data_IF_421433613579
#
_entry.id   IF_421433613579
#
_cell.length_a   1.000
_cell.length_b   1.000
_cell.length_c   1.000
_cell.angle_alpha   90.00
_cell.angle_beta   90.00
_cell.angle_gamma   90.00
#
_symmetry.space_group_name_H-M   'P 1'
#
loop_
_entity.id
_entity.type
_entity.pdbx_description
1 polymer ?
#
# COMPACT_ATOMS: atom_id res chain seq x y z
N UNK A 1 -46.72 8.08 6.61
CA UNK A 1 -45.62 7.34 7.23
C UNK A 1 -44.68 7.13 6.40
N UNK A 2 -44.24 7.53 4.83
CA UNK A 2 -43.52 7.78 3.97
C UNK A 2 -42.48 8.34 3.63
N UNK A 3 -42.36 9.54 4.46
CA UNK A 3 -41.25 10.58 3.98
C UNK A 3 -40.13 10.26 5.21
N UNK A 4 -40.26 9.37 6.33
CA UNK A 4 -38.97 9.55 6.81
C UNK A 4 -38.12 8.32 6.55
N UNK A 5 -38.13 7.42 5.58
CA UNK A 5 -37.24 6.15 5.38
C UNK A 5 -36.43 6.74 4.11
N UNK A 6 -36.85 7.66 3.32
CA UNK A 6 -36.40 8.17 2.19
C UNK A 6 -34.65 9.02 3.09
N UNK A 7 -34.72 9.48 3.67
CA UNK A 7 -33.64 9.94 4.48
C UNK A 7 -32.78 9.11 5.29
N UNK A 8 -33.07 8.40 5.93
CA UNK A 8 -32.20 6.96 6.04
C UNK A 8 -31.05 6.31 5.10
N UNK A 9 -31.72 6.30 4.07
CA UNK A 9 -31.23 5.48 3.11
C UNK A 9 -30.04 6.68 2.68
N UNK A 10 -30.56 8.02 2.36
CA UNK A 10 -29.53 8.74 1.85
C UNK A 10 -28.31 8.99 3.00
N UNK A 11 -28.50 8.63 4.03
CA UNK A 11 -27.26 9.45 5.00
C UNK A 11 -26.49 7.99 5.00
N UNK A 12 -26.89 6.89 4.86
CA UNK A 12 -25.87 5.73 4.80
C UNK A 12 -25.25 5.80 3.68
N UNK A 13 -25.40 6.01 2.97
CA UNK A 13 -24.73 5.90 0.87
C UNK A 13 -23.88 7.20 1.21
N UNK A 14 -24.24 8.27 1.75
CA UNK A 14 -23.28 9.58 2.03
C UNK A 14 -22.12 9.05 2.74
N UNK A 15 -21.73 7.81 3.68
CA UNK A 15 -21.03 7.32 4.87
C UNK A 15 -19.84 6.32 4.48
N UNK A 16 -20.87 5.61 2.70
CA UNK A 16 -19.63 4.40 2.63
C UNK A 16 -19.08 4.55 1.85
N UNK A 17 -18.91 6.44 1.38
CA UNK A 17 -17.90 6.61 0.44
C UNK A 17 -16.77 7.24 1.16
N UNK A 18 -17.08 7.49 1.97
CA UNK A 18 -15.76 7.72 2.93
C UNK A 18 -15.35 6.56 3.75
N UNK A 19 -15.68 5.62 3.37
CA UNK A 19 -15.31 4.29 4.10
C UNK A 19 -14.28 3.29 3.05
N UNK A 20 -14.65 3.27 1.93
CA UNK A 20 -14.08 3.08 0.67
C UNK A 20 -12.45 3.51 0.72
N UNK A 21 -12.41 4.70 0.77
CA UNK A 21 -11.04 5.28 0.79
C UNK A 21 -10.11 4.84 2.12
N UNK A 22 -10.72 4.16 3.27
CA UNK A 22 -10.00 3.54 4.45
C UNK A 22 -9.92 2.45 4.10
N UNK A 23 -10.78 1.68 3.28
CA UNK A 23 -10.72 0.09 3.57
C UNK A 23 -9.51 -0.48 2.58
N UNK A 24 -8.56 0.04 1.73
CA UNK A 24 -7.53 0.02 1.24
C UNK A 24 -6.76 -0.64 2.10
N UNK A 25 -6.54 -0.30 2.77
CA UNK A 25 -5.51 0.31 3.91
C UNK A 25 -5.98 -0.94 5.13
N UNK A 26 -6.91 -1.31 5.44
CA UNK A 26 -7.65 -1.94 6.30
C UNK A 26 -7.44 -3.25 6.27
N UNK A 27 -7.44 -4.20 4.83
CA UNK A 27 -7.04 -5.27 4.65
C UNK A 27 -5.83 -5.67 4.52
N UNK A 28 -5.10 -4.64 4.76
CA UNK A 28 -3.52 -5.11 5.34
C UNK A 28 -2.87 -5.45 7.11
N UNK A 29 -4.46 -4.59 7.62
CA UNK A 29 -4.10 -4.49 9.11
C UNK A 29 -5.22 -6.00 9.64
N UNK A 30 -5.87 -6.34 9.18
CA UNK A 30 -7.09 -6.95 9.68
C UNK A 30 -6.55 -8.31 9.85
N UNK A 31 -5.99 -8.89 9.01
CA UNK A 31 -5.25 -10.66 9.21
C UNK A 31 -4.36 -10.63 10.35
N UNK A 32 -3.75 -9.14 10.93
CA UNK A 32 -2.69 -9.63 12.41
C UNK A 32 -2.97 -9.71 13.03
N UNK A 33 -4.40 -9.57 13.59
CA UNK A 33 -5.22 -8.95 14.62
C UNK A 33 -5.72 -10.10 15.65
N UNK A 34 -5.42 -11.62 15.47
CA UNK A 34 -5.71 -12.96 16.46
C UNK A 34 -4.61 -13.07 16.84
N UNK A 35 -3.45 -12.70 17.06
CA UNK A 35 -2.14 -13.63 17.81
C UNK A 35 -1.47 -12.90 19.51
N UNK A 36 -1.89 -11.71 19.78
CA UNK A 36 -1.41 -11.03 20.40
C UNK A 36 -1.99 -10.80 21.97
N UNK A 37 -2.10 -12.08 22.48
CA UNK A 37 -2.01 -12.54 23.86
C UNK A 37 -1.49 -13.78 24.24
N UNK A 38 0.07 -13.35 24.87
CA UNK A 38 0.87 -13.55 25.60
C UNK A 38 2.15 -13.48 24.89
N UNK A 39 3.04 -12.17 25.50
CA UNK A 39 4.09 -11.89 25.90
C UNK A 39 4.81 -10.87 26.62
N UNK A 40 5.02 -11.10 27.57
CA UNK A 40 4.98 -10.05 28.51
C UNK A 40 6.13 -8.80 27.85
N UNK A 41 6.32 -7.64 27.96
CA UNK A 41 6.75 -6.40 28.60
C UNK A 41 8.22 -6.07 28.23
N UNK A 42 8.97 -7.13 27.01
CA UNK A 42 10.22 -7.02 25.74
C UNK A 42 9.22 -6.21 24.91
N UNK A 43 9.57 -5.13 24.26
CA UNK A 43 9.58 -5.03 23.05
C UNK A 43 9.68 -5.39 21.52
N UNK A 44 9.72 -5.52 20.44
CA UNK A 44 10.63 -6.65 19.65
C UNK A 44 11.79 -6.08 19.50
N UNK A 45 12.70 -6.53 19.43
CA UNK A 45 13.72 -6.33 18.90
C UNK A 45 14.15 -6.70 17.62
N UNK A 46 14.64 -5.22 17.54
CA UNK A 46 15.00 -4.67 16.10
C UNK A 46 16.26 -4.87 15.81
N UNK A 47 16.37 -5.74 15.03
CA UNK A 47 17.49 -6.39 14.44
C UNK A 47 17.82 -6.04 13.23
N UNK A 48 16.91 -5.69 12.18
CA UNK A 48 16.88 -4.97 10.89
C UNK A 48 16.33 -3.57 11.24
N UNK A 49 17.16 -2.36 11.11
CA UNK A 49 16.11 -1.44 10.22
C UNK A 49 15.23 -1.50 9.48
N UNK A 50 14.15 -1.08 9.93
CA UNK A 50 13.10 -0.31 8.99
C UNK A 50 12.86 0.09 7.78
N UNK A 51 12.75 -0.55 6.70
CA UNK A 51 12.80 0.15 4.88
C UNK A 51 11.58 1.38 5.26
N UNK A 52 11.93 2.76 4.61
CA UNK A 52 11.46 3.86 4.94
C UNK A 52 10.92 3.78 3.41
N UNK A 53 9.75 3.72 2.88
CA UNK A 53 9.12 4.31 1.50
C UNK A 53 9.44 5.17 0.58
N UNK A 54 9.52 6.77 1.63
CA UNK A 54 9.96 7.63 0.86
C UNK A 54 11.49 7.27 0.01
N UNK A 55 11.80 7.07 1.19
CA UNK A 55 13.48 6.77 0.67
C UNK A 55 13.63 5.90 -0.31
N UNK A 56 12.42 5.14 -0.95
CA UNK A 56 12.26 4.60 -2.18
C UNK A 56 11.67 5.22 -3.08
N UNK A 57 10.72 5.76 -3.21
CA UNK A 57 10.32 6.80 -3.96
C UNK A 57 10.08 8.04 -3.23
N UNK A 58 10.72 9.22 -4.07
CA UNK A 58 11.62 10.45 -2.98
C UNK A 58 10.79 11.57 -3.91
N UNK A 59 10.12 12.60 -2.95
CA UNK A 59 9.70 13.79 -3.87
C UNK A 59 10.56 14.03 -5.51
N UNK A 60 11.50 13.92 -5.54
CA UNK A 60 11.88 14.16 -6.74
C UNK A 60 11.26 12.93 -8.35
N UNK A 61 11.33 12.15 -7.58
CA UNK A 61 10.75 10.83 -8.29
C UNK A 61 9.57 11.06 -8.80
N UNK A 62 8.74 11.48 -7.67
CA UNK A 62 7.15 11.83 -7.46
C UNK A 62 7.14 12.79 -8.72
N UNK A 63 7.65 14.09 -8.79
CA UNK A 63 7.74 15.34 -9.81
C UNK A 63 7.81 14.64 -10.68
N UNK A 64 8.91 13.93 -11.15
CA UNK A 64 9.27 13.28 -12.56
C UNK A 64 8.20 12.74 -13.06
N UNK A 65 7.14 12.37 -12.63
CA UNK A 65 5.90 11.00 -12.56
C UNK A 65 4.82 12.03 -12.62
N UNK A 66 4.31 12.98 -11.77
CA UNK A 66 3.14 13.97 -11.45
C UNK A 66 3.08 15.13 -11.96
N UNK A 67 4.25 15.74 -12.16
CA UNK A 67 4.66 17.32 -12.73
C UNK A 67 5.49 18.12 -11.20
N UNK A 68 5.48 19.17 -11.70
CA UNK A 68 6.07 19.37 -10.85
C UNK A 68 5.59 19.85 -9.09
N UNK A 69 4.06 20.12 -9.22
CA UNK A 69 3.43 20.79 -8.32
C UNK A 69 3.22 19.50 -7.63
N UNK A 70 3.64 18.85 -6.58
CA UNK A 70 3.29 17.54 -6.12
C UNK A 70 2.80 17.65 -4.33
N UNK A 71 1.94 17.14 -3.89
CA UNK A 71 2.06 16.97 -2.19
C UNK A 71 2.01 15.56 -1.70
N UNK A 72 2.83 15.96 -0.82
CA UNK A 72 3.13 14.08 0.05
C UNK A 72 1.79 14.31 0.80
N UNK A 73 1.49 12.98 0.70
CA UNK A 73 0.12 13.16 1.85
C UNK A 73 -0.19 11.87 2.80
N UNK A 74 1.10 11.42 2.67
CA UNK A 74 1.99 10.13 3.98
C UNK A 74 2.89 10.31 4.58
N UNK A 75 2.79 10.01 6.01
CA UNK A 75 3.90 9.90 6.51
C UNK A 75 5.01 8.62 6.33
N UNK A 76 6.16 8.99 6.35
CA UNK A 76 7.51 8.15 6.32
C UNK A 76 7.68 7.25 7.08
N UNK A 77 6.98 7.56 8.46
CA UNK A 77 7.36 6.80 9.75
C UNK A 77 6.97 5.09 9.69
N UNK A 78 7.94 4.48 9.97
CA UNK A 78 7.34 3.34 10.10
C UNK A 78 6.57 2.56 11.02
N UNK A 79 5.42 1.95 10.90
CA UNK A 79 4.65 1.20 12.08
C UNK A 79 5.03 -0.16 12.25
N UNK A 80 5.72 -0.25 13.70
CA UNK A 80 5.81 -1.66 13.34
C UNK A 80 5.14 -2.37 14.56
N UNK A 81 4.79 -3.66 13.84
CA UNK A 81 3.68 -4.89 14.74
C UNK A 81 4.10 -5.75 14.40
N UNK A 82 4.66 -6.58 15.81
CA UNK A 82 5.29 -7.54 16.16
C UNK A 82 6.44 -8.00 15.72
N UNK A 83 6.65 -8.38 14.18
CA UNK A 83 8.72 -8.65 13.73
C UNK A 83 8.30 -7.91 12.36
N UNK A 84 7.59 -7.40 12.45
CA UNK A 84 7.26 -6.41 10.75
C UNK A 84 7.13 -5.13 10.66
N UNK A 85 7.29 -4.20 9.96
CA UNK A 85 7.30 -3.06 9.96
C UNK A 85 6.74 -2.64 8.82
N UNK A 86 5.77 -1.66 8.86
CA UNK A 86 5.57 -0.95 7.05
C UNK A 86 5.56 0.21 7.58
N UNK A 87 5.91 0.68 6.31
CA UNK A 87 6.17 2.51 6.24
C UNK A 87 5.54 2.56 5.15
N UNK A 88 4.69 3.75 4.54
CA UNK A 88 4.57 4.36 3.58
C UNK A 88 4.93 5.42 2.88
N UNK A 89 4.51 6.08 1.33
CA UNK A 89 4.76 7.10 1.02
C UNK A 89 3.48 7.57 -0.27
N UNK A 90 3.02 8.30 -0.50
CA UNK A 90 1.92 9.34 -1.29
C UNK A 90 2.09 10.23 -1.68
N UNK A 91 2.14 10.53 -2.79
CA UNK A 91 2.54 11.83 -3.67
C UNK A 91 1.14 11.90 -4.33
N UNK A 92 0.82 13.19 -4.63
CA UNK A 92 -0.39 13.75 -5.30
C UNK A 92 -0.12 15.09 -6.37
N UNK A 93 -0.83 15.08 -7.44
CA UNK A 93 -0.76 16.22 -7.72
C UNK A 93 -1.78 17.02 -7.28
N UNK A 94 -1.60 18.31 -7.79
CA UNK A 94 -2.48 19.35 -7.27
C UNK A 94 -3.57 19.67 -8.19
N UNK A 95 -4.54 19.06 -8.86
CA UNK A 95 -5.42 18.83 -9.60
C UNK A 95 -6.70 19.30 -8.75
N UNK A 96 -7.47 20.54 -9.23
CA UNK A 96 -8.34 21.07 -8.51
C UNK A 96 -9.26 20.08 -7.78
N UNK A 97 -9.98 19.24 -8.86
CA UNK A 97 -10.26 18.07 -9.20
C UNK A 97 -10.29 16.99 -8.36
N UNK A 98 -10.76 16.23 -7.31
CA UNK A 98 -10.15 15.13 -6.06
C UNK A 98 -10.78 14.03 -7.26
N UNK A 99 -11.51 13.78 -8.38
CA UNK A 99 -11.67 12.99 -9.40
C UNK A 99 -10.10 12.97 -10.28
N UNK A 100 -10.29 13.75 -10.78
CA UNK A 100 -9.29 13.59 -11.36
C UNK A 100 -7.46 13.90 -10.72
N UNK A 101 -7.46 13.93 -9.70
CA UNK A 101 -6.31 14.05 -9.51
C UNK A 101 -5.48 12.38 -9.28
N UNK A 102 -4.12 12.80 -9.45
CA UNK A 102 -3.08 11.89 -9.99
C UNK A 102 -2.73 11.11 -8.85
N UNK A 103 -2.60 10.10 -8.09
CA UNK A 103 -2.04 9.66 -6.99
C UNK A 103 -1.03 8.28 -7.29
N UNK A 104 0.36 8.93 -6.81
CA UNK A 104 1.54 7.33 -6.92
C UNK A 104 1.67 7.35 -5.53
N UNK A 105 1.84 6.06 -5.11
CA UNK A 105 2.07 5.44 -3.28
C UNK A 105 3.19 4.18 -3.61
N UNK A 106 3.58 3.97 -2.29
CA UNK A 106 4.80 3.03 -2.01
C UNK A 106 4.13 2.48 -0.64
N UNK A 107 4.07 1.72 -0.62
CA UNK A 107 4.13 1.08 1.01
C UNK A 107 5.50 -0.18 0.91
N UNK A 108 6.18 -0.03 1.97
CA UNK A 108 7.16 -1.33 2.29
C UNK A 108 6.68 -2.05 3.35
N UNK A 109 6.90 -3.34 4.14
CA UNK A 109 6.79 -4.03 4.38
C UNK A 109 8.15 -4.54 4.66
N UNK A 110 8.66 -4.83 5.65
CA UNK A 110 10.17 -5.04 6.36
C UNK A 110 10.19 -5.75 7.32
N UNK A 111 10.70 -6.99 7.24
CA UNK A 111 10.81 -7.67 8.77
C UNK A 111 11.94 -7.12 9.89
N UNK A 112 11.94 -7.01 10.90
CA UNK A 112 12.58 -6.05 11.90
C UNK A 112 13.80 -7.46 12.38
N UNK A 113 13.63 -8.28 12.04
CA UNK A 113 14.20 -9.31 12.59
C UNK A 113 14.13 -10.81 11.65
N UNK A 114 14.96 -11.70 11.80
CA UNK A 114 14.80 -13.10 10.98
C UNK A 114 13.35 -13.39 10.88
N UNK A 115 12.85 -13.57 11.94
CA UNK A 115 11.64 -14.57 11.77
C UNK A 115 10.69 -13.42 10.90
N UNK A 116 10.68 -11.58 11.25
CA UNK A 116 9.82 -10.90 10.04
C UNK A 116 10.04 -10.77 8.81
N UNK A 117 11.32 -11.02 7.97
CA UNK A 117 11.94 -11.39 7.39
C UNK A 117 11.34 -12.96 6.16
N UNK A 118 11.34 -14.10 7.30
CA UNK A 118 11.03 -15.10 6.61
C UNK A 118 9.22 -15.08 6.37
N UNK A 119 8.74 -14.19 7.62
CA UNK A 119 7.17 -14.11 8.03
C UNK A 119 6.86 -13.41 6.40
N UNK A 120 7.50 -12.20 5.67
CA UNK A 120 7.12 -11.26 4.83
C UNK A 120 7.37 -12.62 3.46
N UNK A 121 8.83 -13.27 3.37
CA UNK A 121 8.32 -13.97 1.98
C UNK A 121 7.13 -14.71 1.73
N UNK A 122 6.83 -15.73 3.22
CA UNK A 122 5.71 -16.43 3.45
C UNK A 122 4.32 -15.36 3.30
N UNK A 123 4.14 -14.60 3.89
CA UNK A 123 2.79 -14.00 3.23
C UNK A 123 2.84 -13.39 2.38
N UNK A 124 3.62 -13.10 1.35
CA UNK A 124 3.57 -12.63 -0.52
C UNK A 124 3.54 -14.21 -0.69
N UNK A 125 4.09 -15.26 -0.58
CA UNK A 125 3.56 -16.19 -1.62
C UNK A 125 2.21 -16.52 -1.68
N UNK A 126 1.80 -16.52 -0.44
CA UNK A 126 0.68 -16.66 0.42
C UNK A 126 -0.30 -15.32 -0.97
N UNK A 127 -0.21 -14.60 -0.90
CA UNK A 127 -0.99 -13.37 -1.54
C UNK A 127 -1.35 -13.21 -3.08
N UNK A 128 0.25 -14.14 -3.71
CA UNK A 128 0.65 -14.35 -4.82
C UNK A 128 -0.38 -15.44 -5.59
N UNK A 129 -0.80 -16.63 -4.59
CA UNK A 129 -1.37 -17.60 -4.99
C UNK A 129 -2.96 -17.45 -5.13
N UNK A 130 -3.48 -16.35 -4.68
CA UNK A 130 -4.53 -16.00 -5.42
C UNK A 130 -5.24 -15.63 -6.79
N UNK A 131 -6.48 -16.02 -6.88
CA UNK A 131 -6.26 -16.38 -8.23
C UNK A 131 -6.60 -14.76 -9.28
N UNK A 132 -7.04 -13.89 -8.38
CA UNK A 132 -6.81 -12.44 -8.74
C UNK A 132 -5.77 -12.00 -8.57
N UNK A 133 -4.56 -12.44 -8.96
CA UNK A 133 -3.45 -11.63 -9.47
C UNK A 133 -2.53 -12.35 -10.89
N UNK A 134 -2.10 -11.53 -11.40
CA UNK A 134 -1.25 -11.62 -12.32
C UNK A 134 0.17 -11.34 -12.10
N UNK A 135 0.96 -12.91 -12.26
CA UNK A 135 2.36 -13.16 -11.84
C UNK A 135 3.29 -12.16 -13.17
N UNK A 136 4.15 -11.62 -12.79
CA UNK A 136 4.87 -10.97 -13.43
C UNK A 136 6.63 -11.05 -13.15
N UNK A 137 7.11 -10.87 -14.21
CA UNK A 137 8.24 -11.74 -14.51
C UNK A 137 9.50 -10.23 -14.41
N UNK A 138 10.63 -10.75 -14.46
CA UNK A 138 11.87 -9.68 -14.09
C UNK A 138 11.95 -8.70 -13.42
N UNK A 139 10.66 -8.83 -12.33
CA UNK A 139 11.02 -7.57 -11.23
C UNK A 139 11.59 -8.04 -10.32
N UNK A 140 11.96 -7.58 -9.33
CA UNK A 140 12.41 -7.79 -8.37
C UNK A 140 13.01 -9.52 -7.85
N UNK A 141 12.64 -9.81 -7.00
CA UNK A 141 12.70 -11.65 -6.88
C UNK A 141 11.78 -12.94 -7.00
N UNK A 142 10.49 -11.62 -6.59
CA UNK A 142 9.20 -12.38 -7.56
C UNK A 142 8.21 -10.88 -7.25
N UNK A 143 7.07 -10.91 -8.48
CA UNK A 143 6.34 -9.58 -8.38
C UNK A 143 4.87 -10.43 -8.77
N UNK A 144 3.74 -9.76 -8.34
CA UNK A 144 2.85 -9.99 -9.13
C UNK A 144 1.57 -8.63 -9.29
N UNK A 145 0.59 -8.47 -10.09
CA UNK A 145 -0.66 -7.58 -9.81
C UNK A 145 -1.55 -7.80 -9.73
N UNK A 146 -1.75 -7.95 -8.11
CA UNK A 146 -3.37 -7.53 -7.94
C UNK A 146 -4.43 -6.56 -8.93
N UNK A 147 -5.27 -7.51 -9.99
CA UNK A 147 -6.38 -7.00 -10.33
C UNK A 147 -7.67 -6.34 -9.65
N UNK A 148 -7.74 -6.84 -8.62
CA UNK A 148 -9.08 -6.49 -8.08
C UNK A 148 -8.70 -4.49 -7.37
N UNK A 149 -7.56 -5.00 -7.08
CA UNK A 149 -7.20 -3.76 -5.87
C UNK A 149 -6.36 -2.73 -6.39
N UNK A 150 -6.15 -3.11 -7.89
CA UNK A 150 -4.97 -2.08 -8.37
C UNK A 150 -3.29 -1.59 -8.10
N UNK A 151 -3.00 -2.93 -7.30
CA UNK A 151 -1.51 -2.93 -7.20
C UNK A 151 -0.75 -3.80 -7.36
N UNK A 152 0.59 -2.96 -7.79
CA UNK A 152 1.88 -4.26 -8.03
C UNK A 152 2.50 -4.19 -6.84
N UNK A 153 2.85 -5.61 -6.54
CA UNK A 153 3.19 -6.20 -5.55
C UNK A 153 4.90 -6.74 -5.89
N UNK A 154 5.72 -6.43 -5.38
CA UNK A 154 7.48 -6.96 -5.52
C UNK A 154 7.80 -7.25 -3.99
N UNK A 155 8.82 -8.30 -4.27
CA UNK A 155 9.56 -8.88 -3.28
C UNK A 155 11.19 -8.84 -4.10
N UNK A 156 11.78 -7.73 -2.84
CA UNK A 156 12.87 -7.25 -3.55
C UNK A 156 13.53 -7.32 -1.81
N UNK A 157 14.79 -7.62 -1.78
CA UNK A 157 15.60 -8.24 -0.70
C UNK A 157 14.70 -8.11 0.44
N UNK A 158 13.85 -9.20 0.18
CA UNK A 158 13.13 -10.04 1.48
C UNK A 158 12.18 -8.90 1.95
N UNK A 159 12.00 -7.77 1.41
CA UNK A 159 10.92 -6.87 1.88
C UNK A 159 9.88 -6.62 0.57
N UNK A 160 8.80 -6.67 0.89
CA UNK A 160 7.25 -7.05 0.43
C UNK A 160 6.71 -5.25 -0.12
N UNK A 161 7.33 -4.77 -1.39
CA UNK A 161 6.87 -3.41 -1.88
C UNK A 161 5.37 -3.19 -2.74
N UNK A 162 4.48 -2.52 -1.85
CA UNK A 162 3.38 -2.27 -2.83
C UNK A 162 3.36 -1.32 -3.60
N UNK A 163 2.92 -0.96 -4.82
CA UNK A 163 3.02 0.14 -5.22
C UNK A 163 1.55 0.23 -5.69
N UNK A 164 0.83 1.78 -6.06
CA UNK A 164 -0.51 2.16 -6.82
C UNK A 164 -0.16 3.06 -7.31
N UNK A 165 -0.65 3.30 -8.89
CA UNK A 165 -0.19 4.30 -9.45
C UNK A 165 -1.51 4.74 -10.40
N UNK A 166 -2.28 5.91 -10.38
CA UNK A 166 -3.45 5.85 -10.94
C UNK A 166 -4.28 7.41 -11.19
N UNK A 167 -5.54 7.40 -11.69
CA UNK A 167 -6.41 8.69 -10.98
C UNK A 167 -7.76 8.50 -10.62
N UNK A 168 -7.30 9.72 -9.29
CA UNK A 168 -8.68 9.40 -8.38
C UNK A 168 -8.47 8.20 -7.06
N UNK A 169 -9.39 7.77 -6.24
CA UNK A 169 -9.48 6.49 -5.21
C UNK A 169 -9.79 5.59 -5.76
N UNK A 170 -10.29 5.31 -6.92
CA UNK A 170 -11.05 3.95 -7.53
C UNK A 170 -9.49 3.02 -8.17
N UNK A 171 -9.70 1.89 -7.43
CA UNK A 171 -8.52 0.63 -7.84
C UNK A 171 -8.48 0.54 -9.56
N UNK A 172 -9.65 0.46 -10.16
CA UNK A 172 -9.87 0.35 -11.76
C UNK A 172 -8.99 1.18 -12.29
N UNK A 173 -8.67 2.63 -11.69
CA UNK A 173 -7.91 3.41 -12.46
C UNK A 173 -6.33 3.36 -12.49
N UNK A 174 -5.70 2.60 -11.16
CA UNK A 174 -4.60 1.83 -11.57
C UNK A 174 -4.10 0.75 -12.34
N UNK A 175 -3.73 1.21 -13.22
CA UNK A 175 -3.36 0.16 -14.68
C UNK A 175 -1.56 -0.61 -13.90
N UNK A 176 -1.51 -2.08 -14.45
CA UNK A 176 -0.82 -2.25 -14.20
C UNK A 176 0.56 -1.75 -15.25
N UNK A 177 0.17 -1.10 -16.36
CA UNK A 177 0.91 0.22 -16.73
C UNK A 177 1.73 0.70 -15.89
N UNK A 178 1.10 1.74 -15.97
CA UNK A 178 1.33 2.64 -14.41
C UNK A 178 1.82 2.39 -13.65
N UNK A 179 1.51 1.29 -12.64
CA UNK A 179 2.44 0.81 -11.99
C UNK A 179 3.94 0.36 -12.34
N UNK A 180 3.91 -0.49 -13.75
CA UNK A 180 5.61 -0.40 -14.03
C UNK A 180 6.30 0.64 -14.02
N UNK A 181 5.68 1.62 -14.49
CA UNK A 181 6.18 3.19 -14.87
C UNK A 181 6.82 3.51 -12.91
N UNK A 182 6.10 3.21 -12.52
CA UNK A 182 6.28 3.79 -10.91
C UNK A 182 7.38 2.43 -10.02
N UNK A 183 7.44 1.54 -10.36
CA UNK A 183 8.49 -0.24 -10.31
C UNK A 183 9.56 0.74 -10.95
N UNK A 184 9.59 1.05 -11.93
CA UNK A 184 11.07 1.13 -12.83
C UNK A 184 11.86 2.71 -11.68
N UNK A 185 10.73 3.67 -11.03
CA UNK A 185 11.75 4.77 -10.11
C UNK A 185 11.96 3.89 -8.57
N UNK A 186 11.14 2.80 -8.45
CA UNK A 186 11.49 2.25 -6.97
C UNK A 186 12.29 1.03 -6.51
N UNK A 187 11.89 0.07 -7.41
CA UNK A 187 13.44 -0.77 -7.50
C UNK A 187 14.11 -1.21 -8.31
N UNK A 188 14.76 0.15 -9.10
CA UNK A 188 16.40 -0.10 -9.42
C UNK A 188 17.22 0.87 -8.37
N UNK A 189 16.91 0.93 -7.18
CA UNK A 189 17.66 1.75 -6.23
C UNK A 189 18.45 0.42 -5.50
#
# INVERSE_FOLDING_TARGET
MKKHLKNATQLIRRNSEFLIGAGIVGALVGAVAIVALVNHFSGPVIVHQPAKACDLFTLQEARSLLGEDVLQTESNKPVITGDVAVSKCSYTDTVADPTQMTVAAVAVRSGINDEGLARNVADFAVAKSNNSVEKMENLGEDAYFNKTIGQLNVLSGKKWIIMSYGIGSAPESNTLDQAKVLAQKVITK
#
